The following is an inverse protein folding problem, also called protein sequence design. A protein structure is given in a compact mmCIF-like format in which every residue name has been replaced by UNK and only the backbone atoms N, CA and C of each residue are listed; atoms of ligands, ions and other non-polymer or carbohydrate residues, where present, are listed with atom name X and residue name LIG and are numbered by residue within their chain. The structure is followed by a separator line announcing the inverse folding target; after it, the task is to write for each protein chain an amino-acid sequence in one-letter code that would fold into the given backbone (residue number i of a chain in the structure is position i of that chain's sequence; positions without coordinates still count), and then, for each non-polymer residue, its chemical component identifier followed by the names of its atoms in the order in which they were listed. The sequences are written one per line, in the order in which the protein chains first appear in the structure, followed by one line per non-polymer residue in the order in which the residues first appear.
data_IF_694550297705
#
_entry.id   IF_694550297705
#
_cell.length_a   1.000
_cell.length_b   1.000
_cell.length_c   1.000
_cell.angle_alpha   90.00
_cell.angle_beta   90.00
_cell.angle_gamma   90.00
#
_symmetry.space_group_name_H-M   'P 1'
#
loop_
_entity.id
_entity.type
_entity.pdbx_description
1 polymer ?
#
# COMPACT_ATOMS: atom_id res chain seq x y z
N UNK A 1 6.46 -6.12 38.50
CA UNK A 1 5.72 -6.83 40.39
C UNK A 1 4.79 -5.63 40.85
N UNK A 2 5.22 -4.43 41.45
CA UNK A 2 3.98 -4.38 41.98
C UNK A 2 2.66 -2.90 41.16
N UNK A 3 3.60 -2.93 40.24
CA UNK A 3 2.34 -1.93 39.24
C UNK A 3 1.07 -3.37 39.01
N UNK A 4 1.68 -4.09 38.79
CA UNK A 4 0.70 -5.52 38.09
C UNK A 4 -0.11 -5.99 39.13
N UNK A 5 0.68 -6.05 40.84
CA UNK A 5 -0.43 -6.07 41.12
C UNK A 5 -1.57 -5.33 41.87
N UNK A 6 -1.35 -3.92 41.59
CA UNK A 6 -2.17 -3.01 41.76
C UNK A 6 -3.01 -2.68 40.93
N UNK A 7 -2.80 -3.11 39.61
CA UNK A 7 -3.77 -3.44 38.46
C UNK A 7 -4.52 -4.27 38.33
N UNK A 8 -4.41 -5.04 39.32
CA UNK A 8 -5.11 -6.31 39.70
C UNK A 8 -6.23 -5.90 40.55
N UNK A 9 -6.08 -5.38 41.74
CA UNK A 9 -6.57 -4.78 42.41
C UNK A 9 -7.46 -3.40 42.23
N UNK A 10 -7.16 -2.61 41.14
CA UNK A 10 -8.31 -1.94 40.68
C UNK A 10 -6.92 -1.38 39.06
N UNK A 11 -7.63 -1.67 37.92
CA UNK A 11 -7.08 -1.19 36.58
C UNK A 11 -6.61 0.42 36.39
N UNK A 12 -7.60 1.18 37.31
CA UNK A 12 -7.64 2.25 37.64
C UNK A 12 -6.34 3.37 37.89
N UNK A 13 -5.59 1.95 38.90
CA UNK A 13 -4.74 2.90 39.78
C UNK A 13 -3.16 2.95 39.17
N UNK A 14 -3.32 2.45 37.89
CA UNK A 14 -2.23 2.83 36.97
C UNK A 14 -2.20 3.62 35.71
N UNK A 15 -1.68 4.21 35.10
CA UNK A 15 -1.68 4.73 33.93
C UNK A 15 -2.54 4.22 33.03
N UNK A 16 -2.83 4.97 31.69
CA UNK A 16 -3.48 4.14 30.94
C UNK A 16 -2.87 3.72 29.56
N UNK A 17 -1.31 3.75 29.68
CA UNK A 17 -0.66 2.95 28.41
C UNK A 17 -0.18 1.78 29.49
N UNK A 18 -0.08 2.01 30.89
CA UNK A 18 0.16 0.47 31.46
C UNK A 18 -1.28 -0.45 31.56
N UNK A 19 -2.47 -0.06 32.16
CA UNK A 19 -3.30 -0.63 31.71
C UNK A 19 -4.13 -1.17 30.41
N UNK A 20 -3.06 -0.51 29.21
CA UNK A 20 -3.79 -1.46 27.83
C UNK A 20 -2.37 -2.46 27.92
N UNK A 21 -0.93 -2.01 28.60
CA UNK A 21 0.12 -3.06 28.23
C UNK A 21 -0.79 -4.47 29.24
N UNK A 22 -1.15 -4.59 30.38
CA UNK A 22 -1.40 -5.48 31.07
C UNK A 22 -2.41 -6.32 31.06
N UNK A 23 -3.18 -5.58 30.09
CA UNK A 23 -4.99 -6.13 29.09
C UNK A 23 -4.05 -7.04 28.38
N UNK A 24 -3.01 -6.42 27.50
CA UNK A 24 -2.70 -6.63 26.24
C UNK A 24 -1.53 -8.47 26.50
N UNK A 25 -0.63 -8.27 27.80
CA UNK A 25 -0.17 -9.45 28.34
C UNK A 25 -1.04 -10.30 29.18
N UNK A 26 -2.07 -10.08 29.60
CA UNK A 26 -3.07 -11.07 30.30
C UNK A 26 -3.83 -11.82 29.35
N UNK A 27 -3.99 -11.03 27.87
CA UNK A 27 -4.10 -11.81 27.28
C UNK A 27 -4.03 -12.89 26.37
N UNK A 28 -2.52 -13.00 26.93
CA UNK A 28 -1.63 -13.89 25.97
C UNK A 28 -0.70 -13.13 24.93
N UNK A 29 -0.40 -12.31 25.02
CA UNK A 29 0.22 -11.55 23.96
C UNK A 29 1.61 -11.82 24.73
N UNK A 30 2.36 -12.31 23.15
CA UNK A 30 3.95 -12.41 23.38
C UNK A 30 4.86 -11.57 24.26
N UNK A 31 6.13 -12.09 24.60
CA UNK A 31 7.01 -11.04 25.59
C UNK A 31 7.34 -9.91 24.19
N UNK A 32 7.17 -8.84 24.39
CA UNK A 32 7.59 -7.49 23.38
C UNK A 32 6.30 -7.05 22.34
N UNK A 33 5.16 -7.97 22.47
CA UNK A 33 3.63 -7.78 21.16
C UNK A 33 2.71 -6.83 22.64
N UNK A 34 2.97 -7.16 23.60
CA UNK A 34 1.95 -5.93 24.97
C UNK A 34 2.13 -4.57 25.10
N UNK A 35 3.56 -4.11 24.49
CA UNK A 35 3.63 -2.87 24.33
C UNK A 35 2.95 -2.53 22.60
N UNK A 36 2.22 -1.40 22.46
CA UNK A 36 1.86 -0.84 21.35
C UNK A 36 2.23 0.51 21.65
N UNK A 37 3.10 1.03 20.53
CA UNK A 37 3.78 2.41 20.62
C UNK A 37 2.39 3.36 20.18
N UNK A 38 2.10 4.52 20.36
CA UNK A 38 0.89 5.07 20.24
C UNK A 38 0.32 5.45 18.59
N UNK A 39 -0.32 5.89 18.19
CA UNK A 39 -0.36 5.67 16.28
C UNK A 39 0.27 7.29 16.17
N UNK A 40 1.22 7.02 15.27
CA UNK A 40 1.67 8.40 14.21
C UNK A 40 0.73 9.37 14.10
N UNK A 41 0.73 10.42 14.59
CA UNK A 41 -0.29 11.49 13.56
C UNK A 41 0.56 12.44 12.56
N UNK A 42 1.90 11.72 12.35
CA UNK A 42 2.51 12.54 11.45
C UNK A 42 1.37 12.03 9.88
N UNK A 43 1.96 12.56 9.08
CA UNK A 43 1.49 12.42 7.83
C UNK A 43 2.38 12.04 6.59
N UNK A 44 1.67 10.89 6.33
CA UNK A 44 2.92 9.83 5.67
C UNK A 44 3.47 10.77 4.63
N UNK A 45 4.71 10.61 4.61
CA UNK A 45 5.88 11.41 3.41
C UNK A 45 5.07 10.77 2.49
N UNK A 46 5.51 11.81 1.28
CA UNK A 46 5.81 11.80 0.09
C UNK A 46 5.95 10.65 -0.80
N UNK A 47 5.35 9.51 -1.13
CA UNK A 47 4.85 8.42 -1.52
C UNK A 47 5.25 7.42 -0.84
N UNK A 48 4.37 7.47 0.22
CA UNK A 48 3.58 6.64 1.67
C UNK A 48 2.64 6.41 1.43
N UNK A 49 2.54 5.49 1.40
CA UNK A 49 0.65 4.63 1.90
C UNK A 49 1.06 4.19 3.77
N UNK A 50 -0.19 4.52 4.13
CA UNK A 50 0.25 3.73 5.71
C UNK A 50 -0.52 2.49 5.71
N UNK A 51 -0.14 1.38 6.05
CA UNK A 51 -0.31 0.10 5.75
C UNK A 51 -1.28 0.04 6.50
N UNK A 52 -1.60 1.08 7.69
CA UNK A 52 -3.10 0.87 8.01
C UNK A 52 -4.34 1.30 7.33
N UNK A 53 -4.10 2.18 5.99
CA UNK A 53 -5.02 2.13 4.55
C UNK A 53 -5.18 1.33 3.56
N UNK A 54 -4.23 -0.20 3.43
CA UNK A 54 -4.66 -1.53 3.41
C UNK A 54 -5.57 -2.07 3.79
N UNK A 55 -5.57 -1.94 4.94
CA UNK A 55 -6.59 -2.80 6.08
C UNK A 55 -7.74 -3.04 5.36
N UNK A 56 -9.21 -2.51 4.60
CA UNK A 56 -9.66 -3.11 3.73
C UNK A 56 -9.66 -4.11 2.87
N UNK A 57 -8.21 -4.07 2.68
CA UNK A 57 -8.03 -4.95 1.18
C UNK A 57 -7.89 -6.55 2.16
N UNK A 58 -7.75 -6.46 3.69
CA UNK A 58 -6.88 -7.95 4.14
C UNK A 58 -8.03 -8.34 5.15
N UNK A 59 -9.44 -7.84 4.85
CA UNK A 59 -10.28 -8.55 5.87
C UNK A 59 -10.42 -8.39 7.58
N UNK A 60 -10.56 -6.91 7.34
CA UNK A 60 -10.65 -6.75 8.68
C UNK A 60 -9.15 -6.50 9.55
N UNK A 61 -9.44 -5.59 10.63
CA UNK A 61 -8.65 -4.53 10.95
C UNK A 61 -7.62 -5.05 11.49
N UNK A 62 -6.32 -4.43 11.39
CA UNK A 62 -4.75 -4.93 11.56
C UNK A 62 -4.96 -5.13 13.44
N UNK A 63 -5.55 -4.29 13.89
CA UNK A 63 -5.74 -4.98 15.63
C UNK A 63 -6.12 -6.60 15.90
N UNK A 64 -6.84 -7.11 14.90
CA UNK A 64 -7.16 -9.04 14.99
C UNK A 64 -6.25 -9.42 13.98
N UNK A 65 -5.35 -9.49 13.93
CA UNK A 65 -4.26 -10.42 13.15
C UNK A 65 -4.58 -11.33 11.96
N UNK A 66 -5.47 -10.59 11.52
CA UNK A 66 -5.89 -10.88 9.73
C UNK A 66 -4.56 -10.93 8.94
N UNK A 67 -4.37 -11.75 8.47
CA UNK A 67 -3.11 -12.24 7.83
C UNK A 67 -2.60 -11.31 6.83
N UNK A 68 -2.15 -10.59 6.65
CA UNK A 68 -1.26 -9.65 5.93
C UNK A 68 -0.50 -11.00 4.61
N UNK A 69 -1.37 -10.43 3.06
CA UNK A 69 -1.45 -11.55 2.10
C UNK A 69 -0.35 -10.58 1.81
N UNK A 70 1.07 -11.20 1.60
CA UNK A 70 2.31 -10.70 1.13
C UNK A 70 1.61 -10.42 -0.49
N UNK A 71 1.30 -11.26 -1.34
CA UNK A 71 0.89 -10.86 -2.26
C UNK A 71 -0.15 -9.68 -2.35
N UNK A 72 -0.97 -9.47 -1.76
CA UNK A 72 -2.00 -7.83 -2.02
C UNK A 72 -0.28 -6.80 -1.82
N UNK A 73 0.35 -7.06 -1.24
CA UNK A 73 1.39 -5.99 -0.72
C UNK A 73 2.15 -5.90 -1.30
N UNK A 74 2.57 -7.16 -2.59
CA UNK A 74 3.49 -7.14 -3.72
C UNK A 74 2.53 -6.63 -4.67
N UNK A 75 1.69 -6.61 -5.04
CA UNK A 75 0.33 -5.98 -5.81
C UNK A 75 0.05 -4.39 -6.00
N UNK A 76 0.29 -4.39 -4.89
CA UNK A 76 -0.21 -2.68 -4.39
C UNK A 76 1.49 -1.61 -4.85
N UNK A 77 2.43 -2.73 -4.35
CA UNK A 77 3.62 -1.92 -4.80
C UNK A 77 4.26 -1.89 -6.07
N UNK A 78 3.71 -2.78 -6.81
CA UNK A 78 3.77 -3.01 -8.37
C UNK A 78 3.03 -2.23 -8.83
N UNK A 79 1.90 -1.94 -8.67
CA UNK A 79 0.86 -0.54 -9.20
C UNK A 79 1.50 0.95 -8.74
N UNK A 80 2.11 1.39 -7.85
CA UNK A 80 2.99 2.07 -7.10
C UNK A 80 3.76 2.34 -8.34
N UNK A 81 5.04 1.29 -8.20
CA UNK A 81 5.95 1.21 -9.49
C UNK A 81 5.80 1.35 -10.62
N UNK A 82 4.61 0.48 -11.08
CA UNK A 82 3.46 1.25 -12.77
C UNK A 82 2.99 2.59 -12.68
N UNK A 83 2.82 3.21 -11.86
CA UNK A 83 2.26 4.62 -11.94
C UNK A 83 3.82 5.76 -11.93
N UNK A 84 4.67 5.13 -10.91
CA UNK A 84 6.11 6.17 -11.09
C UNK A 84 6.67 6.03 -12.24
N UNK A 85 6.84 5.20 -13.12
CA UNK A 85 7.01 4.86 -13.88
C UNK A 85 6.97 5.51 -15.19
N UNK A 86 5.26 5.65 -15.30
CA UNK A 86 4.54 6.37 -16.62
C UNK A 86 4.57 7.70 -16.62
N UNK A 87 5.17 8.47 -14.96
CA UNK A 87 5.03 9.91 -14.69
C UNK A 87 6.76 10.07 -15.20
N UNK A 88 7.66 9.35 -14.99
CA UNK A 88 9.06 9.45 -15.00
C UNK A 88 9.61 9.38 -16.50
N UNK A 89 8.45 8.42 -17.52
CA UNK A 89 8.97 8.30 -18.67
C UNK A 89 7.76 7.77 -19.64
N UNK A 90 6.46 7.95 -19.56
CA UNK A 90 5.52 7.73 -20.14
C UNK A 90 5.77 8.94 -21.27
N UNK A 91 6.40 9.96 -21.21
CA UNK A 91 6.48 10.89 -22.33
C UNK A 91 7.47 10.31 -23.78
N UNK A 92 8.41 9.68 -22.92
CA UNK A 92 8.95 8.45 -24.34
C UNK A 92 7.72 7.80 -25.30
N UNK A 93 6.78 7.55 -24.78
CA UNK A 93 5.92 6.52 -25.19
C UNK A 93 4.79 7.76 -25.87
N UNK A 94 4.46 8.68 -24.97
CA UNK A 94 3.30 9.58 -25.97
C UNK A 94 3.83 9.64 -27.46
N UNK A 95 1.96 9.47 -28.32
CA UNK A 95 2.08 9.84 -29.10
C UNK A 95 1.85 11.32 -29.70
N UNK A 96 3.11 12.19 -29.74
CA UNK A 96 3.23 13.48 -29.92
C UNK A 96 3.63 13.80 -31.21
N UNK A 97 4.22 12.83 -32.01
CA UNK A 97 4.26 13.20 -33.36
C UNK A 97 3.19 13.24 -34.00
N UNK A 98 2.48 13.96 -34.75
CA UNK A 98 0.90 13.70 -35.68
C UNK A 98 1.50 13.24 -37.40
N UNK A 99 2.89 13.25 -38.03
CA UNK A 99 3.42 12.32 -38.81
C UNK A 99 4.12 11.36 -38.91
N UNK A 100 4.52 10.80 -37.41
CA UNK A 100 5.17 9.43 -37.23
C UNK A 100 6.59 9.35 -37.49
N UNK A 101 6.74 10.14 -37.93
CA UNK A 101 8.59 10.39 -38.12
C UNK A 101 9.93 9.71 -37.18
N UNK A 102 9.61 10.45 -36.08
CA UNK A 102 10.71 10.87 -34.88
C UNK A 102 10.67 9.35 -34.48
N UNK A 103 9.79 8.20 -34.42
CA UNK A 103 10.06 7.08 -33.71
C UNK A 103 9.46 5.66 -34.05
N UNK A 104 9.40 5.27 -35.10
CA UNK A 104 8.91 4.35 -35.77
C UNK A 104 9.24 2.87 -34.53
N UNK A 105 9.77 2.74 -34.15
CA UNK A 105 9.50 1.51 -33.13
C UNK A 105 9.23 1.55 -31.71
N UNK A 106 9.46 3.15 -31.11
CA UNK A 106 9.02 3.45 -29.74
C UNK A 106 8.25 3.08 -29.88
N UNK A 107 6.73 4.22 -30.31
CA UNK A 107 5.27 4.64 -30.45
C UNK A 107 4.57 3.22 -30.69
N UNK A 108 5.07 1.87 -31.06
CA UNK A 108 4.46 0.81 -31.26
C UNK A 108 2.98 1.14 -30.55
N UNK A 109 1.58 0.86 -30.87
CA UNK A 109 0.66 0.20 -29.95
C UNK A 109 1.05 -0.79 -29.10
N UNK A 110 -0.16 -1.14 -28.11
CA UNK A 110 -0.29 -1.91 -27.24
C UNK A 110 -0.83 -3.25 -28.24
N UNK A 111 -1.57 -3.36 -29.58
CA UNK A 111 -1.80 -4.25 -30.03
C UNK A 111 -0.24 -4.75 -31.19
N UNK A 112 0.00 -3.94 -31.33
CA UNK A 112 1.13 -4.21 -32.30
C UNK A 112 2.34 -5.19 -31.47
N UNK A 113 2.76 -4.97 -30.56
CA UNK A 113 3.55 -5.35 -29.86
C UNK A 113 2.66 -7.06 -28.80
N UNK A 114 1.60 -7.27 -29.30
CA UNK A 114 1.04 -8.32 -29.12
C UNK A 114 0.88 -8.75 -27.65
N UNK A 115 0.02 -7.02 -26.92
CA UNK A 115 0.29 -7.35 -25.44
C UNK A 115 1.28 -6.82 -24.79
N UNK A 116 2.97 -6.87 -24.81
CA UNK A 116 3.69 -6.09 -24.18
C UNK A 116 3.47 -5.30 -24.16
N UNK A 117 3.86 -4.75 -22.60
CA UNK A 117 4.00 -3.11 -22.51
C UNK A 117 5.75 -2.75 -22.50
N UNK A 118 5.47 -1.74 -23.19
CA UNK A 118 6.99 -0.98 -23.53
C UNK A 118 7.74 -0.60 -22.25
N UNK A 119 8.96 -2.19 -22.39
CA UNK A 119 9.99 -1.98 -21.54
C UNK A 119 10.41 -0.76 -21.03
N UNK A 120 10.52 0.29 -21.99
CA UNK A 120 11.39 1.85 -21.77
C UNK A 120 10.60 2.21 -20.48
N UNK A 121 9.00 1.84 -20.57
CA UNK A 121 8.01 2.24 -19.73
C UNK A 121 8.74 1.36 -17.89
N UNK A 122 7.90 0.76 -18.27
CA UNK A 122 7.83 -0.61 -16.89
C UNK A 122 9.08 -1.33 -16.68
N UNK A 123 10.33 -1.43 -17.52
CA UNK A 123 11.06 -2.24 -17.28
C UNK A 123 10.95 -3.81 -16.29
N UNK A 124 10.53 -3.68 -15.11
CA UNK A 124 10.41 -4.82 -14.77
C UNK A 124 9.06 -5.01 -13.75
N UNK A 125 8.45 -4.26 -14.24
CA UNK A 125 6.63 -3.94 -12.94
C UNK A 125 5.71 -4.70 -13.88
N UNK A 126 5.45 -5.40 -13.20
CA UNK A 126 3.74 -6.36 -14.14
C UNK A 126 3.03 -6.59 -13.02
N UNK A 127 1.69 -6.34 -13.40
CA UNK A 127 0.63 -7.55 -12.85
C UNK A 127 0.32 -8.49 -13.59
N UNK A 128 0.92 -9.79 -13.43
CA UNK A 128 0.71 -10.55 -14.10
C UNK A 128 -0.87 -11.30 -14.93
N UNK A 129 -2.14 -10.85 -13.54
CA UNK A 129 -3.54 -11.71 -14.02
C UNK A 129 -3.91 -10.39 -14.36
N UNK A 130 -5.22 -11.19 -15.53
CA UNK A 130 -6.50 -10.06 -16.12
C UNK A 130 -7.54 -10.04 -14.84
N UNK A 131 -7.17 -10.58 -13.73
CA UNK A 131 -7.81 -10.71 -12.55
C UNK A 131 -7.92 -9.95 -11.80
N UNK A 132 -6.24 -9.29 -12.02
CA UNK A 132 -6.33 -7.76 -11.03
C UNK A 132 -6.43 -6.58 -11.66
N UNK A 133 -7.02 -6.49 -12.87
CA UNK A 133 -8.06 -5.30 -13.33
C UNK A 133 -9.05 -4.61 -12.95
N UNK A 134 -9.91 -6.37 -12.48
CA UNK A 134 -11.18 -5.32 -11.64
C UNK A 134 -10.68 -5.19 -9.70
N UNK A 135 -9.63 -5.36 -9.40
CA UNK A 135 -9.06 -5.00 -8.03
C UNK A 135 -9.01 -3.66 -8.02
N UNK A 136 -9.26 -3.64 -6.76
CA UNK A 136 -9.40 -1.85 -6.36
C UNK A 136 -7.62 -2.02 -5.41
N UNK A 137 -6.83 -0.70 -5.85
CA UNK A 137 -5.80 -0.12 -5.86
C UNK A 137 -5.91 0.95 -5.02
N UNK A 138 -5.03 1.59 -4.07
CA UNK A 138 -4.86 2.66 -3.46
C UNK A 138 -3.89 3.27 -3.57
N UNK A 139 -4.22 4.92 -4.65
CA UNK A 139 -3.48 5.47 -5.33
C UNK A 139 -2.49 6.24 -4.28
N UNK A 140 -0.99 6.68 -4.53
CA UNK A 140 -0.26 7.45 -4.13
C UNK A 140 -0.94 8.57 -3.71
N UNK A 141 -0.46 8.98 -2.88
CA UNK A 141 -1.13 10.65 -2.71
C UNK A 141 -0.36 12.09 -3.69
N UNK A 142 0.40 11.61 -4.24
CA UNK A 142 1.20 12.03 -5.80
C UNK A 142 0.95 11.64 -6.71
N UNK A 143 -0.39 11.48 -7.18
CA UNK A 143 -0.65 11.00 -8.06
C UNK A 143 -2.02 11.98 -8.45
N UNK A 144 -2.78 12.65 -8.84
CA UNK A 144 -4.20 12.91 -9.64
C UNK A 144 -5.06 12.27 -10.26
N UNK A 145 -4.31 10.84 -11.10
CA UNK A 145 -5.25 9.67 -11.26
C UNK A 145 -7.00 9.33 -10.95
N UNK A 146 -6.94 9.63 -9.74
CA UNK A 146 -8.85 9.33 -9.18
C UNK A 146 -9.30 10.69 -8.80
N UNK A 147 -8.70 11.63 -9.19
CA UNK A 147 -9.34 13.03 -9.10
C UNK A 147 -9.55 12.97 -7.54
N UNK A 148 -11.10 13.19 -6.89
CA UNK A 148 -11.08 13.25 -5.51
C UNK A 148 -10.93 11.63 -5.04
N UNK A 149 -11.44 10.15 -6.06
CA UNK A 149 -11.14 9.21 -5.27
C UNK A 149 -9.68 8.63 -4.95
N UNK A 150 -9.52 7.36 -3.71
CA UNK A 150 -8.24 7.44 -3.12
C UNK A 150 -7.86 5.77 -3.80
N UNK A 151 -8.89 5.69 -4.41
CA UNK A 151 -8.46 4.16 -4.78
C UNK A 151 -9.25 3.83 -6.16
N UNK A 152 -8.50 3.16 -6.93
CA UNK A 152 -9.43 2.78 -8.24
C UNK A 152 -9.13 1.47 -8.55
N UNK A 153 -10.46 0.89 -9.24
CA UNK A 153 -10.10 -0.23 -10.35
C UNK A 153 -8.95 -0.18 -11.40
N UNK A 154 -8.60 -1.01 -11.58
CA UNK A 154 -7.35 -0.69 -13.07
C UNK A 154 -7.98 -1.16 -14.13
#
# INVERSE_FOLDING_TARGET
EEMYNAWLADPKSVHVSWDSFFRSSSAGALPGQAYQPPPSLAEPGRNQVPLTSLVPHFGGGVAMGGQINEKVIDDHLAVQAIIRSYQARGHLVAELDPLGITYADLHSKYSDRQGNPHQIVLRQHMLPDEADMDRSFKLPSTTFIGGKEKALPL
#
